data_IF_195124983025
#
_entry.id   IF_195124983025
#
_cell.length_a   1.000
_cell.length_b   1.000
_cell.length_c   1.000
_cell.angle_alpha   90.00
_cell.angle_beta   90.00
_cell.angle_gamma   90.00
#
_symmetry.space_group_name_H-M   'P 1'
#
loop_
_entity.id
_entity.type
_entity.pdbx_description
1 polymer ?
#
# COMPACT_ATOMS: atom_id res chain seq x y z
N UNK A 1 12.51 -1.61 24.72
CA UNK A 1 13.82 -1.65 24.70
C UNK A 1 14.57 -1.36 23.06
N UNK A 2 14.37 -0.21 22.11
CA UNK A 2 15.13 -0.02 20.84
C UNK A 2 16.32 0.00 20.83
N UNK A 3 17.41 -1.29 20.61
CA UNK A 3 19.02 -1.72 19.68
C UNK A 3 18.92 -1.14 18.80
N UNK A 4 19.45 0.47 18.50
CA UNK A 4 20.41 0.62 17.21
C UNK A 4 21.42 -0.54 17.00
N UNK A 5 21.70 -1.44 15.99
CA UNK A 5 22.87 -1.73 15.62
C UNK A 5 23.47 -1.25 14.31
N UNK A 6 24.88 -0.82 15.03
CA UNK A 6 25.36 -0.13 13.83
C UNK A 6 26.53 -1.13 13.39
N UNK A 7 26.04 -1.54 11.89
CA UNK A 7 27.52 -2.79 11.63
C UNK A 7 27.57 -4.37 12.48
N UNK A 8 26.32 -4.61 13.05
CA UNK A 8 26.13 -5.91 13.69
C UNK A 8 26.55 -5.74 15.07
N UNK A 9 27.14 -4.04 15.40
CA UNK A 9 27.29 -4.32 16.94
C UNK A 9 26.17 -3.23 17.36
N UNK A 10 25.87 -3.77 18.82
CA UNK A 10 24.77 -3.21 19.64
C UNK A 10 25.17 -1.67 20.21
N UNK A 11 25.02 -0.60 19.84
CA UNK A 11 25.30 0.80 20.36
C UNK A 11 24.15 0.98 21.40
N UNK A 12 25.00 1.20 22.68
CA UNK A 12 24.40 1.59 23.93
C UNK A 12 23.49 2.43 23.83
N UNK A 13 22.28 2.87 24.18
CA UNK A 13 21.35 4.07 24.03
C UNK A 13 21.26 4.05 25.64
N UNK A 14 21.04 5.65 26.27
CA UNK A 14 20.51 6.03 27.49
C UNK A 14 19.68 7.46 27.39
N UNK A 15 18.64 7.43 28.15
CA UNK A 15 17.98 8.40 28.19
C UNK A 15 17.43 9.34 26.66
N UNK A 16 17.17 8.47 25.10
CA UNK A 16 17.31 8.26 23.79
C UNK A 16 18.61 9.10 23.20
N UNK A 17 19.57 9.06 24.23
CA UNK A 17 21.36 9.47 23.72
C UNK A 17 21.82 8.55 23.23
N UNK A 18 22.78 8.24 21.92
CA UNK A 18 23.67 7.17 21.57
C UNK A 18 25.32 7.60 22.11
N UNK A 19 25.67 6.44 22.47
CA UNK A 19 27.25 6.44 22.92
C UNK A 19 28.10 6.90 22.05
N UNK A 20 28.96 8.10 21.69
CA UNK A 20 29.89 8.48 21.09
C UNK A 20 31.01 7.61 21.13
N UNK A 21 31.13 6.90 22.63
CA UNK A 21 32.55 6.12 23.00
C UNK A 21 32.35 4.40 21.99
N UNK A 22 31.19 3.82 21.82
CA UNK A 22 31.20 2.84 21.40
C UNK A 22 31.07 3.26 19.93
N UNK A 23 30.97 4.08 18.98
CA UNK A 23 30.99 4.15 17.59
C UNK A 23 32.79 4.90 17.63
N UNK A 24 33.49 5.35 18.52
CA UNK A 24 34.69 5.69 18.39
C UNK A 24 35.36 4.23 18.27
N UNK A 25 34.84 3.60 19.22
CA UNK A 25 35.61 1.82 18.87
C UNK A 25 35.02 1.33 17.79
N UNK A 26 33.93 1.61 17.06
CA UNK A 26 33.63 0.72 16.34
C UNK A 26 34.55 1.52 14.58
N UNK A 27 34.29 2.46 14.81
CA UNK A 27 35.66 3.42 13.91
C UNK A 27 37.03 3.52 13.72
N UNK A 28 37.42 2.15 14.81
CA UNK A 28 38.69 2.12 14.60
C UNK A 28 39.95 2.56 15.85
N UNK A 29 38.84 3.08 16.86
CA UNK A 29 39.63 3.99 17.85
C UNK A 29 40.86 4.76 17.73
N UNK A 30 40.98 5.63 16.91
CA UNK A 30 42.18 6.40 16.48
C UNK A 30 42.00 7.17 17.32
N UNK A 31 43.32 7.78 18.16
CA UNK A 31 43.04 9.01 18.91
C UNK A 31 42.99 10.33 18.22
N UNK A 32 43.29 10.43 17.00
CA UNK A 32 42.91 12.01 16.80
C UNK A 32 41.00 12.05 16.52
N UNK A 33 40.48 11.05 16.86
CA UNK A 33 38.64 11.10 16.71
C UNK A 33 38.16 10.75 17.92
N UNK A 34 38.73 10.82 19.32
CA UNK A 34 38.09 10.77 20.08
C UNK A 34 37.14 11.88 20.58
N UNK A 35 35.78 11.38 21.02
CA UNK A 35 34.76 12.11 21.38
C UNK A 35 35.21 13.49 22.06
N UNK A 36 36.24 14.04 22.55
CA UNK A 36 36.30 14.75 23.74
C UNK A 36 36.94 15.52 22.58
N UNK A 37 37.80 15.15 21.79
CA UNK A 37 37.82 16.45 20.42
C UNK A 37 37.12 17.07 19.78
N UNK A 38 36.11 15.85 19.69
CA UNK A 38 35.14 16.76 18.65
C UNK A 38 34.30 17.56 19.24
N UNK A 39 33.77 17.49 20.64
CA UNK A 39 33.10 18.19 21.59
C UNK A 39 33.76 19.61 21.80
N UNK A 40 34.77 19.57 21.43
CA UNK A 40 35.59 21.21 21.29
C UNK A 40 35.96 21.76 20.36
N UNK A 41 35.37 20.99 19.07
CA UNK A 41 35.43 21.44 18.00
C UNK A 41 34.33 22.85 17.65
N UNK A 42 34.38 24.02 17.25
CA UNK A 42 33.40 25.10 16.53
C UNK A 42 32.47 24.66 16.24
N UNK A 43 32.44 24.06 15.57
CA UNK A 43 31.27 23.63 14.71
C UNK A 43 30.59 22.66 15.59
N UNK A 44 30.92 21.83 16.20
CA UNK A 44 29.86 21.29 17.03
C UNK A 44 29.62 21.98 18.22
N UNK A 45 29.94 22.57 18.87
CA UNK A 45 29.26 24.25 19.48
C UNK A 45 28.58 24.91 18.76
N UNK A 46 28.77 25.28 17.72
CA UNK A 46 27.65 25.80 17.11
C UNK A 46 26.24 25.06 16.89
N UNK A 47 26.14 23.88 16.24
CA UNK A 47 25.27 22.70 16.39
C UNK A 47 24.54 22.43 17.76
N UNK A 48 25.66 22.07 18.93
CA UNK A 48 24.78 22.00 20.31
C UNK A 48 23.70 23.26 20.11
N UNK A 49 24.29 24.46 19.97
CA UNK A 49 23.34 25.82 19.99
C UNK A 49 22.24 25.81 19.53
N UNK A 50 22.49 25.58 18.25
CA UNK A 50 21.26 25.21 17.23
C UNK A 50 20.08 24.61 17.86
N UNK A 51 20.61 23.19 18.35
CA UNK A 51 19.07 22.18 18.69
C UNK A 51 19.12 22.58 19.93
N UNK A 52 19.38 23.51 20.99
CA UNK A 52 19.06 24.19 21.63
C UNK A 52 18.58 24.71 21.69
N UNK A 53 18.47 25.88 20.31
CA UNK A 53 17.68 26.96 20.27
C UNK A 53 16.34 26.58 19.94
N UNK A 54 16.46 25.23 19.33
CA UNK A 54 15.18 24.52 18.48
C UNK A 54 14.14 23.56 19.44
N UNK A 55 15.34 23.29 20.46
CA UNK A 55 14.01 22.18 21.54
C UNK A 55 15.17 22.34 23.15
N UNK A 56 14.70 23.73 23.62
CA UNK A 56 15.49 23.88 24.94
C UNK A 56 15.02 22.82 26.06
N UNK A 57 14.06 21.82 26.08
CA UNK A 57 14.18 20.46 26.57
C UNK A 57 15.02 19.33 26.80
N UNK A 58 15.73 19.58 26.08
CA UNK A 58 16.58 18.58 24.68
C UNK A 58 18.22 18.69 25.69
N UNK A 59 19.04 17.78 26.16
CA UNK A 59 20.14 18.34 26.50
C UNK A 59 21.13 17.08 25.03
N UNK A 60 21.94 17.91 24.62
CA UNK A 60 22.21 17.62 23.05
C UNK A 60 23.51 15.93 23.12
N UNK A 61 24.17 16.51 24.45
CA UNK A 61 25.46 15.76 24.85
C UNK A 61 25.32 15.99 26.70
N UNK A 62 25.37 14.75 26.87
CA UNK A 62 26.00 14.39 28.59
C UNK A 62 27.33 13.58 28.37
N UNK A 63 28.01 14.23 29.19
CA UNK A 63 29.10 12.88 29.59
C UNK A 63 28.83 12.32 30.95
N UNK A 64 28.89 10.77 30.84
CA UNK A 64 28.98 10.31 32.09
C UNK A 64 30.24 10.02 32.64
N UNK A 65 30.81 9.91 34.02
CA UNK A 65 32.11 9.76 34.49
C UNK A 65 31.56 8.60 35.22
N UNK A 66 32.74 7.44 35.26
CA UNK A 66 32.55 6.42 36.10
C UNK A 66 32.72 5.18 35.66
N UNK A 67 32.85 3.27 36.05
CA UNK A 67 32.84 2.57 35.34
C UNK A 67 31.67 2.44 34.39
N UNK A 68 30.64 2.72 34.19
CA UNK A 68 29.80 2.76 32.86
C UNK A 68 30.17 4.21 32.14
N UNK A 69 31.20 5.32 32.30
CA UNK A 69 31.55 5.95 31.59
C UNK A 69 31.69 5.91 30.48
N UNK A 70 31.28 7.50 29.75
CA UNK A 70 30.81 7.49 28.27
C UNK A 70 30.39 8.59 27.58
N UNK A 71 30.61 9.07 26.72
CA UNK A 71 29.90 10.55 26.08
C UNK A 71 29.01 10.20 25.13
N UNK A 72 27.56 10.10 25.44
CA UNK A 72 26.11 9.99 25.12
C UNK A 72 25.88 12.12 24.01
N UNK A 73 24.82 11.60 22.94
CA UNK A 73 25.12 12.44 22.29
C UNK A 73 23.35 12.36 21.56
N UNK A 74 23.05 12.81 21.24
CA UNK A 74 21.65 12.85 20.33
C UNK A 74 22.09 12.27 18.61
N UNK A 75 20.69 11.99 17.84
CA UNK A 75 21.14 11.42 16.65
C UNK A 75 21.99 12.45 16.00
N UNK A 76 21.92 13.64 15.68
CA UNK A 76 22.25 14.55 14.82
C UNK A 76 23.94 15.02 15.26
N UNK A 77 24.43 14.77 16.17
CA UNK A 77 25.27 15.16 16.33
C UNK A 77 26.27 13.79 16.36
N UNK A 78 25.56 12.41 17.03
CA UNK A 78 26.11 11.20 15.96
C UNK A 78 26.28 11.09 14.68
N UNK A 79 25.65 11.36 13.96
CA UNK A 79 25.57 11.72 12.28
C UNK A 79 26.90 12.80 12.11
N UNK A 80 26.87 14.05 12.60
CA UNK A 80 27.76 14.94 12.53
C UNK A 80 29.00 14.64 13.10
N UNK A 81 29.06 13.78 13.91
CA UNK A 81 30.70 12.73 14.54
C UNK A 81 30.89 11.50 13.37
N UNK A 82 30.06 10.74 12.93
CA UNK A 82 30.08 10.18 11.70
C UNK A 82 31.02 10.57 11.02
N UNK A 83 30.56 11.85 10.09
CA UNK A 83 30.74 12.51 9.17
C UNK A 83 32.48 13.30 9.72
N UNK A 84 32.58 13.25 10.43
CA UNK A 84 34.20 13.78 11.27
C UNK A 84 34.92 12.90 11.10
N UNK A 85 34.29 11.99 11.06
CA UNK A 85 35.84 10.45 11.31
C UNK A 85 35.89 10.11 9.92
N UNK A 86 35.02 9.89 8.80
CA UNK A 86 35.45 10.01 7.89
C UNK A 86 33.73 9.42 6.59
N UNK A 87 33.38 9.86 5.49
CA UNK A 87 32.45 9.93 4.84
C UNK A 87 32.11 8.43 4.77
N UNK A 88 32.60 7.85 4.81
CA UNK A 88 31.72 5.96 4.21
C UNK A 88 31.40 5.50 5.60
N UNK A 89 31.61 6.09 6.62
CA UNK A 89 31.04 5.63 8.06
C UNK A 89 29.89 6.53 8.26
N UNK A 90 29.75 7.87 7.72
CA UNK A 90 28.89 8.65 8.01
C UNK A 90 27.37 8.29 7.34
N UNK A 91 27.70 7.58 5.68
CA UNK A 91 26.85 6.61 4.81
C UNK A 91 26.59 5.85 5.80
N UNK A 92 26.81 4.93 6.48
CA UNK A 92 26.36 3.54 6.94
C UNK A 92 26.19 4.12 8.54
N UNK A 93 26.23 5.04 9.08
CA UNK A 93 25.36 5.56 10.45
C UNK A 93 23.75 6.39 9.93
N UNK A 94 24.29 6.84 9.07
CA UNK A 94 23.01 7.98 8.17
C UNK A 94 21.66 6.93 8.17
N UNK A 95 22.32 5.76 7.10
CA UNK A 95 21.30 4.74 6.41
C UNK A 95 21.32 3.81 7.73
N UNK A 96 21.94 3.48 8.76
CA UNK A 96 20.89 2.72 9.36
C UNK A 96 20.28 3.64 10.47
N UNK A 97 20.17 5.16 10.62
CA UNK A 97 19.08 5.79 11.37
C UNK A 97 17.75 5.83 10.33
N UNK A 98 18.37 6.26 9.20
CA UNK A 98 16.91 6.36 8.00
C UNK A 98 16.01 5.05 8.04
N UNK A 99 17.06 3.88 7.78
CA UNK A 99 16.38 2.44 8.43
C UNK A 99 15.71 2.57 9.11
N UNK A 100 16.45 2.65 10.48
CA UNK A 100 15.27 2.87 11.77
C UNK A 100 14.17 3.62 11.66
N UNK A 101 13.87 4.97 11.62
CA UNK A 101 12.89 5.86 11.29
C UNK A 101 11.93 4.96 9.97
N UNK A 102 12.36 4.69 9.19
CA UNK A 102 11.47 3.74 7.88
C UNK A 102 10.71 2.64 8.92
N UNK A 103 11.49 2.12 9.76
CA UNK A 103 10.84 0.83 10.23
C UNK A 103 10.11 1.05 11.45
N UNK A 104 10.13 2.29 12.14
CA UNK A 104 9.21 2.92 12.95
C UNK A 104 7.90 3.67 12.61
N UNK A 105 7.86 4.31 11.23
CA UNK A 105 6.87 4.74 10.41
C UNK A 105 6.45 4.01 9.66
N UNK A 106 6.25 2.50 9.03
CA UNK A 106 5.95 1.74 9.17
C UNK A 106 5.88 0.24 9.66
N UNK A 107 5.19 0.34 10.74
CA UNK A 107 4.89 -1.04 11.56
C UNK A 107 4.70 -2.25 10.38
N UNK A 108 4.28 -2.22 9.26
CA UNK A 108 4.38 -2.93 8.32
C UNK A 108 5.60 -3.21 7.40
N UNK A 109 6.25 -4.43 7.39
CA UNK A 109 7.40 -4.64 6.60
C UNK A 109 6.51 -4.64 5.10
N UNK A 110 7.10 -4.03 4.25
CA UNK A 110 6.79 -4.03 2.90
C UNK A 110 6.07 -5.19 2.28
N UNK A 111 4.98 -5.14 2.86
CA UNK A 111 4.07 -5.84 2.20
C UNK A 111 3.93 -5.50 0.83
N UNK A 112 4.02 -6.57 -0.50
CA UNK A 112 4.16 -6.49 -1.80
C UNK A 112 2.77 -6.10 -1.38
N UNK A 113 2.36 -4.65 -2.17
CA UNK A 113 0.44 -4.16 -2.73
C UNK A 113 -0.40 -4.77 -2.37
N UNK A 114 -1.26 -5.61 -1.13
CA UNK A 114 -1.55 -6.45 -1.07
C UNK A 114 -2.56 -6.63 -2.07
N UNK A 115 -1.42 -8.21 -3.07
CA UNK A 115 -2.68 -8.62 -4.09
C UNK A 115 -4.00 -8.92 -3.05
N UNK A 116 -5.53 -8.18 -4.26
CA UNK A 116 -6.03 -8.74 -3.82
C UNK A 116 -6.37 -9.72 -3.56
N UNK A 117 -7.53 -10.26 -2.32
CA UNK A 117 -7.56 -11.30 -1.78
C UNK A 117 -7.91 -12.50 -2.95
N UNK A 118 -7.46 -13.92 -3.64
CA UNK A 118 -7.65 -14.25 -4.66
C UNK A 118 -8.28 -15.38 -3.62
N UNK A 119 -9.64 -15.70 -4.19
CA UNK A 119 -10.48 -16.79 -3.41
C UNK A 119 -10.84 -17.55 -4.86
N UNK A 120 -10.71 -19.11 -4.62
CA UNK A 120 -10.62 -20.27 -5.57
C UNK A 120 -11.63 -20.91 -5.04
N UNK A 121 -12.90 -21.12 -6.35
CA UNK A 121 -14.21 -22.04 -5.17
C UNK A 121 -14.21 -23.20 -6.22
N UNK A 122 -14.36 -24.29 -6.15
CA UNK A 122 -14.92 -25.37 -6.57
C UNK A 122 -16.26 -25.15 -6.77
N UNK A 123 -16.74 -25.07 -8.06
CA UNK A 123 -18.01 -25.04 -8.64
C UNK A 123 -18.67 -26.15 -9.48
N UNK A 124 -19.42 -27.00 -9.57
CA UNK A 124 -20.69 -27.93 -10.63
C UNK A 124 -21.01 -26.89 -11.72
N UNK A 125 -20.85 -27.34 -13.03
CA UNK A 125 -21.50 -26.83 -14.04
C UNK A 125 -22.76 -25.98 -14.20
N UNK A 126 -23.45 -27.31 -13.41
CA UNK A 126 -24.96 -26.85 -13.19
C UNK A 126 -25.04 -25.44 -12.68
N UNK A 127 -23.95 -25.52 -11.36
CA UNK A 127 -24.36 -24.22 -10.30
C UNK A 127 -23.68 -22.69 -11.50
N UNK A 128 -22.71 -22.68 -12.15
CA UNK A 128 -21.92 -22.33 -12.94
C UNK A 128 -23.11 -21.82 -13.78
N UNK A 129 -24.14 -22.74 -15.06
CA UNK A 129 -25.29 -22.40 -15.32
C UNK A 129 -26.07 -21.38 -15.17
N UNK A 130 -26.25 -21.59 -13.54
CA UNK A 130 -27.20 -19.87 -12.92
C UNK A 130 -26.56 -19.13 -13.09
N UNK A 131 -25.41 -18.87 -13.19
CA UNK A 131 -24.96 -17.20 -13.41
C UNK A 131 -25.47 -16.65 -14.92
N UNK A 132 -25.02 -17.76 -15.80
CA UNK A 132 -25.59 -17.55 -17.43
C UNK A 132 -27.63 -17.11 -17.15
N UNK A 133 -28.14 -17.71 -16.49
CA UNK A 133 -29.30 -17.65 -16.45
C UNK A 133 -30.21 -16.24 -15.71
N UNK A 134 -28.67 -15.57 -14.51
CA UNK A 134 -29.46 -14.68 -13.72
C UNK A 134 -29.13 -13.94 -15.07
N UNK A 135 -27.89 -13.73 -15.26
CA UNK A 135 -27.19 -12.95 -16.56
C UNK A 135 -28.69 -12.75 -17.41
N UNK A 136 -29.11 -13.53 -18.30
CA UNK A 136 -30.02 -14.02 -18.84
C UNK A 136 -31.73 -13.24 -18.79
N UNK A 137 -31.77 -13.28 -17.62
CA UNK A 137 -32.85 -12.52 -16.98
C UNK A 137 -32.67 -10.95 -16.69
N UNK A 138 -31.40 -10.52 -16.10
CA UNK A 138 -30.91 -9.11 -16.66
C UNK A 138 -31.16 -8.89 -17.94
N UNK A 139 -30.62 -9.32 -18.71
CA UNK A 139 -30.71 -8.81 -20.31
C UNK A 139 -32.22 -9.03 -20.59
N UNK A 140 -33.00 -9.26 -20.50
CA UNK A 140 -34.72 -9.77 -20.51
C UNK A 140 -35.05 -8.61 -20.06
N UNK A 141 -34.67 -8.26 -18.67
CA UNK A 141 -35.09 -7.44 -18.33
C UNK A 141 -34.62 -5.90 -18.83
N UNK A 142 -33.17 -5.30 -19.06
CA UNK A 142 -33.11 -3.98 -19.38
C UNK A 142 -33.81 -3.91 -21.12
N UNK A 143 -33.73 -4.99 -21.87
CA UNK A 143 -34.95 -4.87 -22.94
C UNK A 143 -36.28 -4.50 -23.14
N UNK A 144 -36.86 -5.26 -22.22
CA UNK A 144 -37.75 -4.86 -21.56
C UNK A 144 -38.52 -3.18 -21.61
N UNK A 145 -37.02 -2.69 -20.32
CA UNK A 145 -37.51 -1.34 -19.42
C UNK A 145 -36.69 -0.56 -20.65
N UNK A 146 -36.17 -0.79 -21.70
CA UNK A 146 -36.22 0.19 -23.02
C UNK A 146 -36.82 0.19 -23.92
N UNK A 147 -37.33 -0.70 -23.98
CA UNK A 147 -39.11 -0.47 -24.74
C UNK A 147 -39.70 0.07 -23.90
N UNK A 148 -40.19 0.06 -23.06
CA UNK A 148 -41.09 0.62 -22.26
C UNK A 148 -40.94 2.09 -22.14
N UNK A 149 -39.40 2.81 -21.97
CA UNK A 149 -39.52 4.27 -22.08
C UNK A 149 -39.95 5.06 -22.37
N UNK A 150 -40.11 4.91 -24.48
CA UNK A 150 -40.89 5.64 -25.00
C UNK A 150 -42.80 5.99 -24.90
N UNK A 151 -43.25 4.74 -24.37
CA UNK A 151 -44.76 4.78 -24.06
C UNK A 151 -45.33 5.57 -22.98
N UNK A 152 -43.99 4.90 -22.36
CA UNK A 152 -44.10 6.09 -20.48
C UNK A 152 -43.89 7.38 -20.96
N UNK A 153 -43.14 7.79 -21.52
CA UNK A 153 -43.09 9.61 -22.02
C UNK A 153 -44.17 10.05 -22.14
N UNK A 154 -44.42 9.11 -23.45
CA UNK A 154 -46.25 9.77 -23.96
C UNK A 154 -47.10 9.36 -23.70
N UNK A 155 -46.89 8.71 -22.60
CA UNK A 155 -48.04 8.66 -21.41
C UNK A 155 -48.19 10.02 -20.42
N UNK A 156 -47.32 9.93 -20.32
CA UNK A 156 -46.39 11.50 -19.45
C UNK A 156 -46.53 10.75 -17.72
N UNK A 157 -46.40 9.21 -17.61
CA UNK A 157 -45.74 8.91 -17.02
C UNK A 157 -44.89 9.47 -15.85
N UNK A 158 -45.07 9.42 -14.93
CA UNK A 158 -44.08 9.63 -13.57
C UNK A 158 -42.74 9.03 -13.62
N UNK A 159 -43.46 7.71 -14.02
CA UNK A 159 -42.05 6.26 -13.65
C UNK A 159 -41.04 6.70 -14.94
N UNK A 160 -41.70 7.49 -16.11
CA UNK A 160 -40.80 7.23 -17.33
C UNK A 160 -39.08 7.70 -17.32
N UNK A 161 -39.07 8.50 -16.14
CA UNK A 161 -37.88 8.94 -15.84
C UNK A 161 -36.76 8.12 -15.18
N UNK A 162 -37.57 7.17 -14.69
CA UNK A 162 -36.81 6.03 -13.69
C UNK A 162 -36.39 4.92 -14.46
N UNK A 163 -37.71 4.35 -15.04
CA UNK A 163 -37.05 3.58 -16.34
C UNK A 163 -36.13 4.03 -17.06
N UNK A 164 -36.30 5.13 -18.20
CA UNK A 164 -35.10 5.59 -18.93
C UNK A 164 -33.37 5.03 -18.08
N UNK A 165 -33.25 6.14 -16.84
CA UNK A 165 -32.24 5.50 -15.61
C UNK A 165 -32.07 4.46 -15.63
N UNK A 166 -32.75 3.24 -15.24
CA UNK A 166 -32.67 2.11 -14.37
C UNK A 166 -32.40 1.00 -16.19
N UNK A 167 -32.91 1.63 -17.38
CA UNK A 167 -32.47 0.63 -18.45
C UNK A 167 -30.95 1.70 -19.24
N UNK A 168 -30.43 2.62 -18.43
CA UNK A 168 -29.32 3.22 -18.97
C UNK A 168 -28.28 2.56 -17.79
N UNK A 169 -28.35 2.63 -16.58
CA UNK A 169 -27.22 2.34 -15.44
C UNK A 169 -27.25 0.85 -16.10
N UNK A 170 -27.97 0.10 -16.06
CA UNK A 170 -28.22 -1.64 -15.97
C UNK A 170 -27.36 -1.75 -17.24
N UNK A 171 -27.42 -1.33 -18.43
CA UNK A 171 -26.41 -1.75 -19.22
C UNK A 171 -25.56 -1.89 -19.16
N UNK A 172 -25.03 -1.01 -18.21
CA UNK A 172 -23.43 -0.86 -17.97
C UNK A 172 -22.97 -2.33 -16.93
N UNK A 173 -23.76 -2.56 -16.05
CA UNK A 173 -23.48 -3.39 -15.09
C UNK A 173 -23.60 -4.75 -16.09
N UNK A 174 -24.79 -4.83 -17.10
CA UNK A 174 -25.06 -5.98 -18.09
C UNK A 174 -23.15 -6.56 -19.00
N UNK A 175 -22.99 -4.99 -19.39
CA UNK A 175 -21.43 -5.31 -20.29
C UNK A 175 -20.84 -5.92 -19.21
N UNK A 176 -20.59 -5.60 -18.31
CA UNK A 176 -19.05 -5.38 -17.55
C UNK A 176 -19.32 -7.01 -16.84
N UNK A 177 -20.75 -7.31 -16.35
CA UNK A 177 -20.79 -9.24 -16.59
C UNK A 177 -20.83 -9.97 -17.46
N UNK A 178 -21.03 -9.53 -18.69
CA UNK A 178 -20.74 -10.00 -19.59
C UNK A 178 -19.26 -10.66 -20.08
N UNK A 179 -18.44 -9.83 -19.89
CA UNK A 179 -16.99 -9.70 -20.05
C UNK A 179 -16.35 -10.55 -19.56
N UNK A 180 -16.77 -10.53 -17.79
CA UNK A 180 -16.19 -11.43 -16.68
C UNK A 180 -16.96 -12.93 -16.78
N UNK A 181 -18.28 -12.80 -17.45
CA UNK A 181 -18.62 -14.27 -17.78
C UNK A 181 -18.77 -15.05 -18.81
N UNK A 182 -17.90 -14.71 -19.65
CA UNK A 182 -17.99 -15.22 -20.94
C UNK A 182 -16.59 -15.79 -21.21
N UNK A 183 -15.59 -15.75 -20.45
CA UNK A 183 -14.26 -16.39 -20.20
C UNK A 183 -14.09 -17.94 -19.42
N UNK A 184 -15.30 -17.72 -18.44
CA UNK A 184 -15.67 -18.82 -17.61
C UNK A 184 -16.61 -19.65 -18.39
N UNK A 185 -17.44 -19.58 -19.26
CA UNK A 185 -17.91 -20.45 -20.09
C UNK A 185 -18.09 -21.03 -21.59
N UNK A 186 -16.51 -20.93 -21.57
CA UNK A 186 -15.65 -20.83 -22.82
C UNK A 186 -16.03 -22.42 -23.32
N UNK A 187 -15.67 -23.07 -22.37
CA UNK A 187 -15.79 -24.95 -22.53
C UNK A 187 -17.13 -25.30 -22.15
N UNK A 188 -18.03 -24.53 -22.28
CA UNK A 188 -19.15 -24.62 -21.59
C UNK A 188 -20.16 -25.48 -22.80
N UNK A 189 -20.52 -26.91 -23.16
CA UNK A 189 -21.55 -27.41 -23.97
C UNK A 189 -22.94 -27.22 -22.96
N UNK A 190 -23.82 -26.95 -23.55
CA UNK A 190 -24.88 -27.48 -23.10
C UNK A 190 -26.02 -28.20 -24.61
N UNK A 191 -26.99 -28.81 -24.58
CA UNK A 191 -28.04 -29.42 -25.70
C UNK A 191 -28.66 -28.89 -25.43
N UNK A 192 -29.75 -28.01 -27.11
CA UNK A 192 -30.60 -26.94 -26.93
C UNK A 192 -32.00 -27.97 -26.96
N UNK A 193 -32.16 -29.29 -26.91
CA UNK A 193 -33.24 -30.05 -26.49
C UNK A 193 -33.52 -30.34 -25.29
N UNK A 194 -32.32 -30.87 -24.28
CA UNK A 194 -32.15 -30.91 -22.92
C UNK A 194 -32.20 -29.90 -21.84
N UNK A 195 -31.40 -28.73 -22.48
CA UNK A 195 -31.41 -27.84 -21.61
C UNK A 195 -31.79 -26.32 -22.55
N UNK A 196 -32.76 -26.06 -23.00
CA UNK A 196 -33.03 -24.93 -24.00
C UNK A 196 -32.85 -23.78 -23.01
N UNK A 197 -33.34 -23.52 -22.03
CA UNK A 197 -33.44 -22.28 -21.74
C UNK A 197 -31.98 -21.79 -21.42
N UNK A 198 -30.65 -23.04 -20.54
CA UNK A 198 -29.57 -22.58 -20.66
C UNK A 198 -28.47 -22.59 -22.09
N UNK A 199 -29.17 -23.07 -23.18
CA UNK A 199 -28.44 -23.19 -24.41
C UNK A 199 -28.80 -21.44 -24.93
N UNK A 200 -30.30 -20.89 -24.96
CA UNK A 200 -30.54 -19.59 -25.35
C UNK A 200 -29.89 -18.86 -24.30
N UNK A 201 -29.55 -18.69 -23.18
CA UNK A 201 -28.98 -17.87 -22.41
C UNK A 201 -27.33 -17.67 -22.20
N UNK A 202 -26.63 -18.76 -22.52
CA UNK A 202 -25.24 -19.00 -23.14
C UNK A 202 -24.90 -18.50 -24.37
N UNK A 203 -26.01 -18.64 -25.41
CA UNK A 203 -25.79 -17.85 -26.88
C UNK A 203 -25.96 -16.50 -26.42
N UNK A 204 -27.07 -16.06 -26.15
CA UNK A 204 -27.27 -14.63 -25.62
C UNK A 204 -25.99 -13.91 -25.39
N UNK A 205 -25.57 -14.53 -24.09
CA UNK A 205 -24.12 -14.21 -23.66
C UNK A 205 -23.30 -14.46 -24.18
N UNK A 206 -22.53 -15.30 -25.15
CA UNK A 206 -21.46 -14.94 -25.79
C UNK A 206 -21.46 -14.05 -27.15
N UNK A 207 -22.63 -13.83 -27.53
CA UNK A 207 -23.18 -13.12 -28.73
C UNK A 207 -23.13 -11.50 -28.52
N UNK A 208 -23.45 -11.07 -27.20
CA UNK A 208 -23.84 -9.83 -26.70
C UNK A 208 -22.34 -8.90 -27.06
N UNK A 209 -22.98 -7.43 -27.21
CA UNK A 209 -21.72 -6.52 -27.75
C UNK A 209 -22.41 -5.20 -26.41
N UNK A 210 -21.41 -5.61 -25.50
CA UNK A 210 -21.67 -4.40 -24.41
C UNK A 210 -21.42 -2.53 -25.15
N UNK A 211 -22.19 -2.12 -25.06
CA UNK A 211 -22.17 -0.62 -25.17
C UNK A 211 -21.94 0.38 -24.23
N UNK A 212 -21.39 1.23 -24.96
CA UNK A 212 -20.78 2.92 -23.41
C UNK A 212 -20.38 2.33 -22.56
N UNK A 213 -20.44 2.36 -21.36
CA UNK A 213 -19.71 2.28 -20.50
C UNK A 213 -19.59 0.79 -19.83
N UNK A 214 -20.23 -0.03 -19.97
CA UNK A 214 -20.55 -1.35 -20.16
C UNK A 214 -18.80 -2.10 -21.37
N UNK A 215 -18.82 -1.43 -22.01
CA UNK A 215 -17.55 -1.60 -23.09
C UNK A 215 -16.26 -1.46 -22.42
N UNK A 216 -15.90 -0.63 -21.75
CA UNK A 216 -14.53 0.16 -21.32
C UNK A 216 -14.52 0.09 -19.82
N UNK A 217 -15.59 -0.01 -18.91
CA UNK A 217 -14.75 -0.02 -17.61
C UNK A 217 -13.81 -1.10 -17.23
N UNK A 218 -12.65 -0.72 -16.47
CA UNK A 218 -11.94 -1.78 -16.09
C UNK A 218 -12.62 -3.13 -15.62
N UNK A 219 -12.47 -4.44 -15.77
CA UNK A 219 -12.46 -5.54 -15.11
C UNK A 219 -11.41 -6.08 -14.36
#
# INVERSE_FOLDING_TARGET
MSNLTILKTSVSQLDNLYSLTDLHRISGNESKHAPNRFARLDQTKELIAEIQAQEPTVTPIKTLRGTQGGTYACKELVIAYAAWISPAFHLTVLRAFLNQVENLQNPQPNLPLAEEPKFSFEQTQAQWLRFASVWYALYNCVELLAKLDKPLHTLGSHYAAQVCGHATEYKTTLGVMQRLLVPMFEQFEVDPLDDPHYYKALNTLRNYKPQGLGAIVRV
#
